data_IF_635921640100
#
_entry.id   IF_635921640100
#
_cell.length_a   1.000
_cell.length_b   1.000
_cell.length_c   1.000
_cell.angle_alpha   90.00
_cell.angle_beta   90.00
_cell.angle_gamma   90.00
#
_symmetry.space_group_name_H-M   'P 1'
#
loop_
_entity.id
_entity.type
_entity.pdbx_description
1 polymer ?
2 non-polymer ?
3 water ?
#
# COMPACT_ATOMS: atom_id res chain seq x y z
N UNK A 1 -4.11 -12.02 30.54
CA UNK A 1 -5.04 -12.88 29.83
C UNK A 1 -5.28 -12.40 28.40
N UNK A 2 -5.26 -11.08 28.21
CA UNK A 2 -5.53 -10.49 26.90
C UNK A 2 -4.46 -10.88 25.89
N UNK A 3 -3.20 -10.61 26.22
CA UNK A 3 -2.08 -10.95 25.34
C UNK A 3 -2.04 -12.43 25.00
N UNK A 4 -2.14 -13.28 26.02
CA UNK A 4 -2.11 -14.73 25.84
C UNK A 4 -3.31 -15.21 25.03
N UNK A 5 -4.36 -14.42 25.01
CA UNK A 5 -5.56 -14.74 24.24
C UNK A 5 -5.30 -14.52 22.76
N UNK A 6 -4.53 -13.49 22.45
CA UNK A 6 -4.21 -13.17 21.07
C UNK A 6 -3.26 -14.20 20.47
N UNK A 7 -2.25 -14.60 21.25
CA UNK A 7 -1.34 -15.68 20.85
C UNK A 7 -2.11 -16.93 20.42
N UNK A 8 -3.10 -17.29 21.23
CA UNK A 8 -3.93 -18.47 20.96
C UNK A 8 -4.72 -18.33 19.66
N UNK A 9 -5.15 -17.10 19.38
CA UNK A 9 -5.86 -16.81 18.14
C UNK A 9 -4.94 -16.94 16.92
N UNK A 10 -3.72 -16.43 17.03
CA UNK A 10 -2.73 -16.53 15.96
C UNK A 10 -2.45 -17.98 15.59
N UNK A 11 -2.30 -18.83 16.60
CA UNK A 11 -1.90 -20.21 16.40
C UNK A 11 -2.91 -21.01 15.57
N UNK A 12 -4.10 -20.45 15.38
CA UNK A 12 -5.14 -21.10 14.61
C UNK A 12 -5.08 -20.66 13.13
N UNK A 13 -4.28 -19.64 12.85
CA UNK A 13 -4.19 -19.11 11.49
C UNK A 13 -2.77 -19.15 10.94
N UNK A 14 -1.78 -19.10 11.83
CA UNK A 14 -0.40 -19.15 11.41
C UNK A 14 0.05 -20.59 11.22
N UNK A 15 1.07 -20.78 10.40
CA UNK A 15 1.63 -22.10 10.20
C UNK A 15 2.39 -22.49 11.45
N UNK A 16 2.29 -23.77 11.85
CA UNK A 16 3.03 -24.24 13.02
C UNK A 16 4.52 -24.32 12.70
N UNK A 17 5.33 -24.46 13.74
CA UNK A 17 6.76 -24.63 13.55
C UNK A 17 7.57 -23.37 13.75
N UNK A 18 8.88 -23.56 13.87
CA UNK A 18 9.82 -22.46 14.06
C UNK A 18 10.58 -22.26 12.75
N UNK A 19 10.31 -21.15 12.07
CA UNK A 19 10.91 -20.83 10.76
C UNK A 19 12.42 -20.57 10.84
N UNK A 20 12.93 -20.35 12.04
CA UNK A 20 14.35 -20.14 12.25
C UNK A 20 15.16 -21.38 11.88
N UNK A 21 14.47 -22.52 11.80
CA UNK A 21 15.10 -23.78 11.42
C UNK A 21 15.55 -23.75 9.95
N UNK A 22 14.84 -23.03 9.10
CA UNK A 22 15.18 -23.02 7.67
C UNK A 22 15.51 -21.65 7.10
N UNK A 23 15.54 -20.62 7.96
CA UNK A 23 15.91 -19.27 7.53
C UNK A 23 17.27 -18.84 8.08
N UNK A 24 18.06 -18.16 7.26
CA UNK A 24 19.40 -17.76 7.65
C UNK A 24 19.78 -16.39 7.04
N UNK A 25 20.83 -15.79 7.61
CA UNK A 25 21.40 -14.55 7.09
C UNK A 25 20.42 -13.38 7.04
N UNK A 26 19.84 -13.05 8.19
CA UNK A 26 18.90 -11.93 8.28
C UNK A 26 19.59 -10.58 8.08
N UNK A 27 18.96 -9.71 7.29
CA UNK A 27 19.48 -8.37 7.01
C UNK A 27 18.34 -7.36 7.05
N UNK A 28 18.39 -6.42 8.00
CA UNK A 28 17.32 -5.44 8.16
C UNK A 28 17.26 -4.43 7.00
N UNK A 29 16.05 -4.13 6.53
CA UNK A 29 15.87 -3.21 5.42
C UNK A 29 14.80 -2.15 5.70
N UNK A 30 14.04 -2.35 6.78
CA UNK A 30 12.97 -1.43 7.12
C UNK A 30 12.59 -1.47 8.58
N UNK A 31 11.70 -0.58 8.98
CA UNK A 31 11.23 -0.51 10.35
C UNK A 31 9.89 0.23 10.41
N UNK A 32 9.67 0.97 11.50
CA UNK A 32 8.48 1.79 11.60
C UNK A 32 7.44 1.28 12.58
N UNK A 33 6.17 1.48 12.23
CA UNK A 33 5.05 1.20 13.12
C UNK A 33 4.97 -0.25 13.60
N UNK A 34 4.51 -1.13 12.71
CA UNK A 34 4.32 -2.55 13.02
C UNK A 34 5.55 -3.19 13.69
N UNK A 35 6.66 -3.25 12.95
CA UNK A 35 7.89 -3.79 13.48
C UNK A 35 9.03 -3.66 12.47
N UNK A 36 10.02 -4.53 12.58
CA UNK A 36 11.15 -4.51 11.67
C UNK A 36 10.93 -5.47 10.49
N UNK A 37 11.55 -5.14 9.36
CA UNK A 37 11.48 -5.99 8.17
C UNK A 37 12.89 -6.35 7.73
N UNK A 38 13.15 -7.65 7.61
CA UNK A 38 14.45 -8.14 7.19
C UNK A 38 14.32 -8.98 5.93
N UNK A 39 15.44 -9.23 5.26
CA UNK A 39 15.47 -10.25 4.21
C UNK A 39 16.32 -11.41 4.69
N UNK A 40 16.01 -12.62 4.23
CA UNK A 40 16.74 -13.80 4.66
C UNK A 40 16.77 -14.87 3.57
N UNK A 41 17.64 -15.85 3.76
CA UNK A 41 17.77 -16.94 2.81
C UNK A 41 17.07 -18.20 3.33
N UNK A 42 16.42 -18.93 2.43
CA UNK A 42 15.88 -20.25 2.75
C UNK A 42 16.96 -21.28 2.48
N UNK A 43 17.28 -22.09 3.49
CA UNK A 43 18.40 -23.03 3.40
C UNK A 43 18.18 -24.19 2.42
N UNK A 44 16.92 -24.58 2.23
CA UNK A 44 16.61 -25.73 1.39
C UNK A 44 16.72 -25.40 -0.10
N UNK A 45 16.51 -24.14 -0.46
CA UNK A 45 16.41 -23.75 -1.85
C UNK A 45 17.44 -22.69 -2.25
N UNK A 46 17.91 -21.94 -1.25
CA UNK A 46 18.81 -20.84 -1.51
C UNK A 46 18.07 -19.59 -1.97
N UNK A 47 16.74 -19.64 -1.95
CA UNK A 47 15.90 -18.51 -2.35
C UNK A 47 15.94 -17.37 -1.34
N UNK A 48 15.68 -16.16 -1.81
CA UNK A 48 15.62 -15.00 -0.93
C UNK A 48 14.18 -14.61 -0.64
N UNK A 49 13.91 -14.29 0.62
CA UNK A 49 12.58 -13.86 1.05
C UNK A 49 12.69 -12.63 1.94
N UNK A 50 11.55 -11.96 2.17
CA UNK A 50 11.50 -10.85 3.11
C UNK A 50 10.65 -11.27 4.31
N UNK A 51 11.14 -10.93 5.51
CA UNK A 51 10.46 -11.34 6.73
C UNK A 51 10.07 -10.14 7.60
N UNK A 52 8.77 -9.94 7.77
CA UNK A 52 8.30 -8.85 8.63
C UNK A 52 8.05 -9.37 10.04
N UNK A 53 8.74 -8.79 11.01
CA UNK A 53 8.61 -9.21 12.40
C UNK A 53 7.89 -8.15 13.23
N UNK A 54 6.76 -8.54 13.81
CA UNK A 54 5.94 -7.62 14.59
C UNK A 54 5.74 -8.13 16.01
N UNK A 55 6.26 -7.39 16.98
CA UNK A 55 6.08 -7.74 18.38
C UNK A 55 4.65 -7.44 18.82
N UNK A 56 3.98 -8.44 19.38
CA UNK A 56 2.58 -8.34 19.74
C UNK A 56 2.36 -7.35 20.89
N UNK A 57 3.40 -7.14 21.69
CA UNK A 57 3.30 -6.28 22.85
C UNK A 57 3.72 -4.85 22.53
N UNK A 58 3.66 -4.48 21.26
CA UNK A 58 4.06 -3.14 20.82
C UNK A 58 3.11 -2.56 19.77
N UNK A 59 1.91 -3.14 19.68
CA UNK A 59 0.94 -2.71 18.68
C UNK A 59 -0.14 -1.81 19.29
N UNK A 60 -0.46 -0.72 18.61
CA UNK A 60 -1.56 0.15 19.01
C UNK A 60 -2.89 -0.59 18.85
N UNK A 61 -2.95 -1.43 17.82
CA UNK A 61 -4.12 -2.27 17.58
C UNK A 61 -3.69 -3.68 17.20
N UNK A 62 -3.61 -4.55 18.20
CA UNK A 62 -3.15 -5.94 18.01
C UNK A 62 -4.03 -6.72 17.03
N UNK A 63 -5.27 -6.29 16.86
CA UNK A 63 -6.22 -6.97 15.97
C UNK A 63 -5.93 -6.73 14.48
N UNK A 64 -5.21 -5.65 14.18
CA UNK A 64 -4.89 -5.32 12.79
C UNK A 64 -3.89 -6.29 12.18
N UNK A 65 -3.15 -6.98 13.04
CA UNK A 65 -2.22 -8.01 12.59
C UNK A 65 -3.00 -9.21 12.09
N UNK A 66 -4.08 -9.54 12.80
CA UNK A 66 -4.85 -10.76 12.54
C UNK A 66 -5.49 -10.58 11.20
N UNK A 67 -6.07 -9.39 11.02
CA UNK A 67 -6.72 -9.02 9.79
C UNK A 67 -5.78 -9.33 8.63
N UNK A 68 -4.63 -8.65 8.62
CA UNK A 68 -3.63 -8.79 7.56
C UNK A 68 -3.26 -10.24 7.19
N UNK A 69 -3.01 -11.08 8.21
CA UNK A 69 -2.60 -12.46 7.97
C UNK A 69 -3.74 -13.35 7.44
N UNK A 70 -4.91 -13.28 8.07
CA UNK A 70 -6.03 -14.12 7.66
C UNK A 70 -6.64 -13.67 6.33
N UNK A 71 -6.50 -12.40 6.01
CA UNK A 71 -7.08 -11.84 4.79
C UNK A 71 -6.18 -12.03 3.57
N UNK A 72 -4.86 -12.00 3.78
CA UNK A 72 -3.91 -12.09 2.69
C UNK A 72 -3.26 -13.46 2.66
N UNK A 73 -3.69 -14.33 3.57
CA UNK A 73 -3.18 -15.70 3.69
C UNK A 73 -3.23 -16.41 2.34
N UNK A 74 -2.26 -16.08 1.50
CA UNK A 74 -2.20 -16.55 0.12
C UNK A 74 -3.41 -16.16 -0.74
N UNK A 75 -3.63 -14.85 -0.78
CA UNK A 75 -4.27 -14.18 -1.90
C UNK A 75 -3.18 -14.25 -2.95
N UNK A 76 -3.53 -14.18 -4.23
CA UNK A 76 -2.52 -14.25 -5.26
C UNK A 76 -2.82 -13.38 -6.49
N UNK A 77 -2.07 -12.29 -6.63
CA UNK A 77 -2.20 -11.42 -7.79
C UNK A 77 -0.84 -11.04 -8.36
N UNK A 78 -0.78 -10.95 -9.68
CA UNK A 78 0.40 -10.51 -10.41
C UNK A 78 0.95 -9.18 -9.91
N UNK A 79 0.05 -8.32 -9.43
CA UNK A 79 0.44 -6.98 -8.98
C UNK A 79 0.34 -6.76 -7.47
N UNK A 80 0.40 -7.84 -6.71
CA UNK A 80 0.41 -7.75 -5.26
C UNK A 80 1.56 -8.58 -4.70
N UNK A 81 2.23 -8.06 -3.67
CA UNK A 81 3.29 -8.78 -2.99
C UNK A 81 2.74 -10.07 -2.42
N UNK A 82 3.27 -11.20 -2.90
CA UNK A 82 2.75 -12.51 -2.49
C UNK A 82 3.26 -12.92 -1.11
N UNK A 83 2.32 -13.36 -0.28
CA UNK A 83 2.64 -13.92 1.02
C UNK A 83 2.90 -15.41 0.91
N UNK A 84 3.97 -15.87 1.55
CA UNK A 84 4.33 -17.29 1.52
C UNK A 84 3.79 -18.02 2.75
N UNK A 85 4.11 -17.51 3.93
CA UNK A 85 3.70 -18.13 5.18
C UNK A 85 3.72 -17.16 6.35
N UNK A 86 3.10 -17.57 7.46
CA UNK A 86 3.13 -16.80 8.70
C UNK A 86 3.46 -17.72 9.87
N UNK A 87 4.14 -17.17 10.87
CA UNK A 87 4.62 -17.96 11.99
C UNK A 87 4.50 -17.20 13.30
N UNK A 88 4.43 -17.94 14.40
CA UNK A 88 4.46 -17.34 15.72
C UNK A 88 5.75 -17.69 16.42
N UNK A 89 6.68 -16.74 16.43
CA UNK A 89 8.01 -16.96 16.99
C UNK A 89 8.16 -16.20 18.30
N UNK A 90 7.85 -16.88 19.41
CA UNK A 90 7.88 -16.25 20.72
C UNK A 90 6.78 -15.23 20.85
N UNK A 91 7.15 -14.01 21.21
CA UNK A 91 6.18 -12.92 21.33
C UNK A 91 6.03 -12.15 20.01
N UNK A 92 6.62 -12.67 18.95
CA UNK A 92 6.63 -11.99 17.66
C UNK A 92 5.88 -12.74 16.56
N UNK A 93 5.24 -11.97 15.68
CA UNK A 93 4.57 -12.54 14.51
C UNK A 93 5.44 -12.37 13.28
N UNK A 94 5.69 -13.47 12.57
CA UNK A 94 6.54 -13.43 11.38
C UNK A 94 5.75 -13.68 10.11
N UNK A 95 5.82 -12.73 9.19
CA UNK A 95 5.18 -12.89 7.89
C UNK A 95 6.25 -13.02 6.83
N UNK A 96 6.34 -14.20 6.23
CA UNK A 96 7.35 -14.47 5.22
C UNK A 96 6.75 -14.19 3.85
N UNK A 97 7.43 -13.39 3.05
CA UNK A 97 6.86 -12.95 1.78
C UNK A 97 7.89 -12.77 0.68
N UNK A 98 7.39 -12.51 -0.52
CA UNK A 98 8.19 -12.29 -1.72
C UNK A 98 9.16 -11.11 -1.54
N UNK A 99 10.39 -11.26 -2.02
CA UNK A 99 11.37 -10.17 -1.96
C UNK A 99 11.42 -9.36 -3.25
N UNK A 100 11.14 -8.07 -3.13
CA UNK A 100 11.10 -7.16 -4.27
C UNK A 100 12.40 -6.38 -4.36
N UNK A 101 13.27 -6.82 -5.27
CA UNK A 101 14.64 -6.33 -5.33
C UNK A 101 14.77 -4.87 -5.81
N UNK A 102 13.69 -4.32 -6.36
CA UNK A 102 13.71 -2.98 -6.89
C UNK A 102 13.53 -1.86 -5.88
N UNK A 103 13.03 -2.18 -4.69
CA UNK A 103 12.83 -1.19 -3.65
C UNK A 103 11.47 -0.53 -3.68
N UNK A 104 11.31 0.55 -2.91
CA UNK A 104 10.04 1.27 -2.84
C UNK A 104 9.97 2.43 -3.82
N UNK A 105 8.75 2.83 -4.16
CA UNK A 105 8.53 3.93 -5.10
C UNK A 105 8.89 5.28 -4.49
N UNK A 106 8.86 5.35 -3.16
CA UNK A 106 9.22 6.57 -2.44
C UNK A 106 10.60 7.08 -2.84
N UNK A 107 11.53 6.15 -3.02
CA UNK A 107 12.89 6.48 -3.41
C UNK A 107 12.94 7.15 -4.79
N UNK A 108 11.98 6.79 -5.64
CA UNK A 108 11.92 7.32 -7.00
C UNK A 108 11.30 8.72 -7.08
N UNK A 109 10.25 8.97 -6.31
CA UNK A 109 9.55 10.24 -6.38
C UNK A 109 10.28 11.37 -5.63
N UNK A 110 11.30 11.03 -4.86
CA UNK A 110 12.03 12.02 -4.08
C UNK A 110 13.41 12.30 -4.67
N UNK A 111 13.72 11.67 -5.79
CA UNK A 111 15.04 11.84 -6.41
C UNK A 111 15.00 12.12 -7.91
N UNK A 112 13.89 11.76 -8.56
CA UNK A 112 13.75 12.00 -10.00
C UNK A 112 12.36 12.49 -10.38
N UNK A 113 12.21 12.89 -11.64
CA UNK A 113 10.91 13.28 -12.18
C UNK A 113 10.41 12.17 -13.10
N UNK A 114 9.21 11.66 -12.82
CA UNK A 114 8.62 10.62 -13.65
C UNK A 114 7.86 11.25 -14.80
N UNK A 115 8.01 10.72 -16.00
CA UNK A 115 7.18 11.14 -17.13
C UNK A 115 5.82 10.46 -17.06
N UNK A 116 4.90 10.88 -17.93
CA UNK A 116 3.53 10.38 -17.86
C UNK A 116 3.41 8.92 -18.27
N UNK A 117 4.32 8.45 -19.11
CA UNK A 117 4.37 7.04 -19.46
C UNK A 117 4.65 6.21 -18.21
N UNK A 118 5.62 6.67 -17.43
CA UNK A 118 6.03 5.97 -16.21
C UNK A 118 4.99 6.12 -15.10
N UNK A 119 4.36 7.28 -15.02
CA UNK A 119 3.28 7.49 -14.06
C UNK A 119 2.06 6.64 -14.39
N UNK A 120 1.72 6.57 -15.68
CA UNK A 120 0.57 5.78 -16.11
C UNK A 120 0.79 4.28 -15.89
N UNK A 121 2.04 3.84 -16.02
CA UNK A 121 2.38 2.43 -15.81
C UNK A 121 2.16 2.03 -14.35
N UNK A 122 2.55 2.92 -13.44
CA UNK A 122 2.35 2.68 -12.01
C UNK A 122 0.87 2.60 -11.69
N UNK A 123 0.13 3.62 -12.13
CA UNK A 123 -1.32 3.70 -11.93
C UNK A 123 -2.07 2.48 -12.46
N UNK A 124 -1.75 2.10 -13.69
CA UNK A 124 -2.36 0.94 -14.33
C UNK A 124 -2.20 -0.31 -13.48
N UNK A 125 -1.00 -0.48 -12.91
CA UNK A 125 -0.71 -1.64 -12.08
C UNK A 125 -1.51 -1.61 -10.78
N UNK A 126 -1.56 -0.44 -10.15
CA UNK A 126 -2.28 -0.27 -8.91
C UNK A 126 -3.78 -0.49 -9.10
N UNK A 127 -4.31 0.01 -10.22
CA UNK A 127 -5.73 -0.11 -10.52
C UNK A 127 -6.16 -1.54 -10.79
N UNK A 128 -5.36 -2.28 -11.54
CA UNK A 128 -5.63 -3.69 -11.81
C UNK A 128 -5.67 -4.49 -10.52
N UNK A 129 -4.80 -4.14 -9.58
CA UNK A 129 -4.76 -4.79 -8.29
C UNK A 129 -5.98 -4.42 -7.46
N UNK A 130 -6.30 -3.13 -7.40
CA UNK A 130 -7.40 -2.64 -6.58
C UNK A 130 -8.76 -3.09 -7.10
N UNK A 131 -8.89 -3.22 -8.42
CA UNK A 131 -10.14 -3.65 -9.02
C UNK A 131 -10.56 -5.02 -8.48
N UNK A 132 -9.59 -5.90 -8.35
CA UNK A 132 -9.82 -7.24 -7.82
C UNK A 132 -9.98 -7.23 -6.31
N UNK A 133 -9.14 -6.46 -5.63
CA UNK A 133 -9.21 -6.31 -4.18
C UNK A 133 -10.55 -5.75 -3.73
N UNK A 134 -11.01 -4.71 -4.42
CA UNK A 134 -12.32 -4.10 -4.12
C UNK A 134 -13.46 -5.05 -4.48
N UNK A 135 -13.26 -5.83 -5.54
CA UNK A 135 -14.28 -6.75 -6.01
C UNK A 135 -14.52 -7.87 -5.00
N UNK A 136 -13.61 -7.99 -4.04
CA UNK A 136 -13.68 -9.04 -3.02
C UNK A 136 -13.81 -8.44 -1.62
N UNK A 137 -14.11 -7.14 -1.57
CA UNK A 137 -14.41 -6.46 -0.32
C UNK A 137 -13.22 -6.15 0.56
N UNK A 138 -12.05 -5.96 -0.05
CA UNK A 138 -10.84 -5.64 0.71
C UNK A 138 -10.37 -4.21 0.43
N UNK A 139 -10.16 -3.44 1.50
CA UNK A 139 -9.72 -2.06 1.36
C UNK A 139 -8.30 -1.91 1.94
N UNK A 140 -7.38 -1.42 1.13
CA UNK A 140 -5.98 -1.27 1.53
C UNK A 140 -5.81 -0.29 2.69
N UNK A 141 -6.42 0.89 2.55
CA UNK A 141 -6.42 1.93 3.57
C UNK A 141 -5.08 2.59 3.87
N UNK A 142 -4.08 2.36 3.03
CA UNK A 142 -2.78 3.02 3.20
C UNK A 142 -2.00 3.11 1.89
N UNK A 143 -2.71 3.37 0.80
CA UNK A 143 -2.07 3.55 -0.50
C UNK A 143 -1.19 4.80 -0.52
N UNK A 144 0.07 4.61 -0.87
CA UNK A 144 1.03 5.71 -0.97
C UNK A 144 2.30 5.16 -1.64
N UNK A 145 3.33 5.98 -1.74
CA UNK A 145 4.57 5.56 -2.40
C UNK A 145 5.31 4.48 -1.62
N UNK A 146 5.18 4.51 -0.30
CA UNK A 146 5.84 3.51 0.55
C UNK A 146 5.25 2.13 0.33
N UNK A 147 4.00 2.09 -0.11
CA UNK A 147 3.26 0.85 -0.29
C UNK A 147 3.37 0.30 -1.72
N UNK A 148 4.30 0.84 -2.50
CA UNK A 148 4.50 0.39 -3.87
C UNK A 148 5.93 -0.09 -4.08
N UNK A 149 6.11 -1.41 -4.22
CA UNK A 149 7.43 -1.99 -4.41
C UNK A 149 7.69 -2.36 -5.87
N UNK A 150 8.96 -2.51 -6.23
CA UNK A 150 9.34 -2.77 -7.61
C UNK A 150 10.23 -3.99 -7.73
N UNK A 151 10.26 -4.57 -8.93
CA UNK A 151 11.18 -5.66 -9.24
C UNK A 151 12.38 -5.06 -9.98
N UNK A 152 13.36 -5.91 -10.33
CA UNK A 152 14.56 -5.46 -11.02
C UNK A 152 14.23 -5.00 -12.44
N UNK A 153 13.25 -5.64 -13.06
CA UNK A 153 12.84 -5.29 -14.41
C UNK A 153 11.68 -4.33 -14.41
N UNK A 154 11.45 -3.69 -13.26
CA UNK A 154 10.48 -2.61 -13.15
C UNK A 154 9.02 -3.01 -13.12
N UNK A 155 8.71 -4.11 -12.44
CA UNK A 155 7.32 -4.51 -12.28
C UNK A 155 6.76 -4.04 -10.93
N UNK A 156 5.57 -3.45 -10.98
CA UNK A 156 4.97 -2.82 -9.81
C UNK A 156 4.12 -3.79 -8.98
N UNK A 157 4.30 -3.77 -7.67
CA UNK A 157 3.52 -4.62 -6.76
C UNK A 157 3.04 -3.87 -5.52
N UNK A 158 1.75 -3.99 -5.22
CA UNK A 158 1.16 -3.34 -4.06
C UNK A 158 1.55 -4.05 -2.76
N UNK A 159 1.99 -3.28 -1.77
CA UNK A 159 2.55 -3.84 -0.54
C UNK A 159 1.91 -3.23 0.72
N UNK A 160 2.38 -3.68 1.88
CA UNK A 160 1.98 -3.15 3.19
C UNK A 160 0.48 -3.12 3.43
N UNK A 161 -0.11 -4.30 3.60
CA UNK A 161 -1.53 -4.40 3.92
C UNK A 161 -1.74 -4.43 5.42
N UNK A 162 -0.87 -3.75 6.15
CA UNK A 162 -0.94 -3.72 7.60
C UNK A 162 -2.14 -2.96 8.13
N UNK A 163 -2.82 -2.24 7.25
CA UNK A 163 -3.96 -1.43 7.64
C UNK A 163 -5.27 -1.92 7.02
N UNK A 164 -5.17 -2.92 6.15
CA UNK A 164 -6.32 -3.35 5.35
C UNK A 164 -7.51 -3.84 6.17
N UNK A 165 -8.69 -3.79 5.57
CA UNK A 165 -9.91 -4.23 6.22
C UNK A 165 -10.78 -5.01 5.25
N UNK A 166 -11.74 -5.74 5.80
CA UNK A 166 -12.69 -6.49 4.97
C UNK A 166 -14.10 -5.97 5.17
N UNK A 167 -14.80 -5.73 4.07
CA UNK A 167 -16.21 -5.37 4.13
C UNK A 167 -17.03 -6.46 3.46
N UNK A 168 -18.32 -6.48 3.72
CA UNK A 168 -19.20 -7.52 3.19
C UNK A 168 -20.55 -6.91 2.83
N UNK A 169 -21.45 -7.72 2.30
CA UNK A 169 -22.81 -7.28 2.01
C UNK A 169 -23.47 -6.80 3.31
N UNK A 170 -23.12 -7.46 4.42
CA UNK A 170 -23.69 -7.15 5.72
C UNK A 170 -23.02 -5.92 6.36
N UNK A 171 -21.69 -5.90 6.33
CA UNK A 171 -20.93 -4.75 6.80
C UNK A 171 -20.18 -4.13 5.63
N UNK A 172 -20.86 -3.27 4.86
CA UNK A 172 -20.31 -2.73 3.60
C UNK A 172 -19.35 -1.58 3.81
N UNK A 173 -19.21 -1.10 5.04
CA UNK A 173 -18.37 0.06 5.31
C UNK A 173 -17.61 -0.07 6.63
N UNK A 174 -16.52 0.69 6.75
CA UNK A 174 -15.72 0.72 7.97
C UNK A 174 -15.90 2.06 8.67
N UNK A 175 -15.33 2.18 9.87
CA UNK A 175 -15.54 3.38 10.67
C UNK A 175 -14.24 3.90 11.31
N UNK A 176 -13.27 3.02 11.47
CA UNK A 176 -12.04 3.35 12.17
C UNK A 176 -11.12 4.31 11.41
N UNK A 177 -10.44 5.19 12.15
CA UNK A 177 -9.52 6.16 11.56
C UNK A 177 -8.17 5.52 11.29
N UNK A 178 -7.95 5.14 10.03
CA UNK A 178 -6.80 4.33 9.68
C UNK A 178 -6.05 4.87 8.46
N UNK A 179 -4.73 4.87 8.53
CA UNK A 179 -3.90 5.24 7.39
C UNK A 179 -2.87 6.31 7.72
N UNK A 180 -2.35 6.95 6.69
CA UNK A 180 -1.40 8.06 6.87
C UNK A 180 -2.13 9.38 6.57
N UNK A 181 -2.08 10.32 7.53
CA UNK A 181 -2.79 11.60 7.52
C UNK A 181 -2.89 12.31 6.16
N UNK A 182 -1.75 12.45 5.48
CA UNK A 182 -1.69 13.23 4.24
C UNK A 182 -2.40 12.56 3.06
N UNK A 183 -2.51 11.23 3.10
CA UNK A 183 -3.12 10.48 2.01
C UNK A 183 -4.57 10.11 2.31
N UNK A 184 -5.01 10.45 3.51
CA UNK A 184 -6.37 10.12 3.96
C UNK A 184 -7.44 10.82 3.14
N UNK A 185 -8.55 10.12 2.91
CA UNK A 185 -9.70 10.68 2.23
C UNK A 185 -10.51 11.52 3.21
N UNK A 186 -11.20 12.57 2.70
CA UNK A 186 -11.97 13.46 3.57
C UNK A 186 -13.08 12.76 4.36
N UNK A 187 -13.85 11.88 3.71
CA UNK A 187 -14.94 11.19 4.39
C UNK A 187 -14.41 10.26 5.49
N UNK A 188 -13.14 9.90 5.39
CA UNK A 188 -12.48 9.07 6.40
C UNK A 188 -12.01 9.94 7.57
N UNK A 189 -11.51 11.14 7.26
CA UNK A 189 -11.04 12.06 8.28
C UNK A 189 -12.22 12.60 9.09
N UNK A 190 -13.32 12.89 8.42
CA UNK A 190 -14.51 13.46 9.06
C UNK A 190 -15.26 12.46 9.92
N UNK A 191 -14.66 11.28 10.11
CA UNK A 191 -15.23 10.21 10.93
C UNK A 191 -16.61 9.78 10.42
N UNK A 192 -16.65 9.34 9.17
CA UNK A 192 -17.89 8.89 8.56
C UNK A 192 -17.72 7.47 8.03
N UNK A 193 -18.83 6.72 7.91
CA UNK A 193 -18.76 5.37 7.33
C UNK A 193 -18.27 5.42 5.89
N UNK A 194 -17.17 4.73 5.60
CA UNK A 194 -16.56 4.78 4.28
C UNK A 194 -16.41 3.41 3.64
N UNK A 195 -16.27 3.39 2.32
CA UNK A 195 -16.04 2.16 1.59
C UNK A 195 -14.69 2.15 0.90
N UNK A 196 -14.52 1.26 -0.09
CA UNK A 196 -13.30 1.07 -0.87
C UNK A 196 -12.83 2.33 -1.58
N UNK A 197 -13.71 3.32 -1.70
CA UNK A 197 -13.42 4.54 -2.44
C UNK A 197 -12.29 5.35 -1.81
N UNK A 198 -12.04 5.12 -0.52
CA UNK A 198 -10.99 5.83 0.19
C UNK A 198 -9.59 5.52 -0.36
N UNK A 199 -9.49 4.44 -1.12
CA UNK A 199 -8.23 4.07 -1.75
C UNK A 199 -8.00 4.83 -3.05
N UNK A 200 -9.09 5.10 -3.76
CA UNK A 200 -9.02 5.85 -5.02
C UNK A 200 -8.53 7.27 -4.75
N UNK A 201 -8.96 7.84 -3.63
CA UNK A 201 -8.49 9.15 -3.21
C UNK A 201 -7.00 9.11 -2.90
N UNK A 202 -6.59 8.14 -2.09
CA UNK A 202 -5.20 7.98 -1.72
C UNK A 202 -4.31 7.73 -2.93
N UNK A 203 -4.85 6.97 -3.89
CA UNK A 203 -4.18 6.77 -5.16
C UNK A 203 -3.98 8.12 -5.84
N UNK A 204 -5.01 8.96 -5.76
CA UNK A 204 -4.93 10.31 -6.29
C UNK A 204 -3.80 11.09 -5.64
N UNK A 205 -3.73 11.03 -4.32
CA UNK A 205 -2.69 11.73 -3.59
C UNK A 205 -1.31 11.20 -3.99
N UNK A 206 -1.22 9.90 -4.25
CA UNK A 206 0.05 9.31 -4.65
C UNK A 206 0.45 9.76 -6.05
N UNK A 207 -0.54 10.02 -6.91
CA UNK A 207 -0.28 10.60 -8.22
C UNK A 207 0.37 11.99 -8.09
N UNK A 208 -0.13 12.77 -7.13
CA UNK A 208 0.48 14.07 -6.82
C UNK A 208 1.95 13.92 -6.44
N UNK A 209 2.24 12.91 -5.62
CA UNK A 209 3.61 12.59 -5.23
C UNK A 209 4.50 12.41 -6.45
N UNK A 210 3.99 11.68 -7.43
CA UNK A 210 4.76 11.36 -8.63
C UNK A 210 5.03 12.60 -9.48
N UNK A 211 4.23 13.63 -9.27
CA UNK A 211 4.37 14.88 -10.03
C UNK A 211 5.07 15.99 -9.23
N UNK A 212 4.66 16.17 -7.98
CA UNK A 212 5.20 17.25 -7.15
C UNK A 212 6.36 16.81 -6.26
N UNK A 213 6.50 15.50 -6.06
CA UNK A 213 7.55 14.98 -5.19
C UNK A 213 7.09 14.80 -3.75
N UNK A 214 5.88 15.28 -3.46
CA UNK A 214 5.31 15.20 -2.11
C UNK A 214 3.80 15.43 -2.14
N UNK A 215 3.08 14.87 -1.16
CA UNK A 215 1.63 15.10 -1.04
C UNK A 215 1.30 16.54 -0.60
N UNK A 216 0.02 16.93 -0.72
CA UNK A 216 -0.42 18.25 -0.26
C UNK A 216 -0.30 18.43 1.25
N UNK A 217 -0.05 19.67 1.68
CA UNK A 217 0.01 20.02 3.09
C UNK A 217 1.08 19.24 3.85
N UNK A 218 2.12 18.80 3.14
CA UNK A 218 3.16 17.96 3.72
C UNK A 218 4.05 18.75 4.67
N UNK A 219 3.95 20.08 4.60
CA UNK A 219 4.72 20.96 5.47
C UNK A 219 4.06 21.11 6.84
N UNK A 220 2.77 20.84 6.88
CA UNK A 220 1.97 21.05 8.10
C UNK A 220 2.09 19.87 9.05
N UNK A 221 1.76 20.09 10.34
CA UNK A 221 1.64 18.99 11.30
C UNK A 221 0.56 18.02 10.85
N UNK A 222 0.65 16.75 11.25
CA UNK A 222 -0.34 15.74 10.88
C UNK A 222 -1.77 16.17 11.21
N UNK A 223 -2.00 16.65 12.43
CA UNK A 223 -3.34 17.05 12.87
C UNK A 223 -3.89 18.24 12.08
N UNK A 224 -3.06 19.24 11.86
CA UNK A 224 -3.47 20.45 11.14
C UNK A 224 -3.77 20.13 9.69
N UNK A 225 -2.93 19.28 9.10
CA UNK A 225 -3.10 18.87 7.70
C UNK A 225 -4.43 18.16 7.49
N UNK A 226 -4.78 17.26 8.40
CA UNK A 226 -6.03 16.53 8.32
C UNK A 226 -7.24 17.46 8.36
N UNK A 227 -7.16 18.49 9.22
CA UNK A 227 -8.23 19.47 9.32
C UNK A 227 -8.35 20.28 8.03
N UNK A 228 -7.22 20.52 7.38
CA UNK A 228 -7.20 21.23 6.10
C UNK A 228 -7.84 20.37 5.00
N UNK A 229 -7.46 19.10 4.96
CA UNK A 229 -8.06 18.17 3.99
C UNK A 229 -9.56 18.04 4.23
N UNK A 230 -9.95 18.06 5.50
CA UNK A 230 -11.35 17.92 5.88
C UNK A 230 -12.20 19.09 5.40
N UNK A 231 -11.72 20.31 5.62
CA UNK A 231 -12.51 21.51 5.34
C UNK A 231 -12.37 22.03 3.91
N UNK A 232 -11.17 21.93 3.34
CA UNK A 232 -10.89 22.52 2.04
C UNK A 232 -11.42 21.74 0.85
N UNK A 233 -11.30 22.35 -0.31
CA UNK A 233 -11.62 21.72 -1.58
C UNK A 233 -10.44 20.82 -1.97
N UNK A 234 -10.62 19.95 -2.98
CA UNK A 234 -9.50 19.15 -3.49
C UNK A 234 -8.24 19.98 -3.73
N UNK A 235 -7.06 19.40 -3.44
CA UNK A 235 -5.77 20.11 -3.52
C UNK A 235 -5.30 20.32 -4.94
N UNK A 236 -4.41 21.28 -5.14
CA UNK A 236 -3.92 21.63 -6.47
C UNK A 236 -2.47 21.24 -6.68
N UNK A 237 -2.17 20.69 -7.86
CA UNK A 237 -0.80 20.37 -8.25
C UNK A 237 0.06 21.63 -8.32
N UNK A 238 1.19 21.63 -7.60
CA UNK A 238 2.15 22.72 -7.69
C UNK A 238 2.78 22.79 -9.08
N UNK A 239 2.81 21.64 -9.75
CA UNK A 239 3.34 21.55 -11.12
C UNK A 239 2.24 21.24 -12.13
N UNK A 240 1.16 21.99 -12.06
CA UNK A 240 0.03 21.83 -12.97
C UNK A 240 0.45 22.08 -14.42
N UNK A 241 1.45 22.94 -14.59
CA UNK A 241 1.96 23.29 -15.90
C UNK A 241 2.69 22.13 -16.59
N UNK A 242 3.15 21.17 -15.80
CA UNK A 242 3.92 20.05 -16.32
C UNK A 242 3.07 18.88 -16.77
N UNK A 243 1.82 18.82 -16.30
CA UNK A 243 0.96 17.68 -16.62
C UNK A 243 0.04 17.94 -17.81
N UNK A 244 -0.24 16.87 -18.56
CA UNK A 244 -1.07 16.93 -19.75
C UNK A 244 -2.55 17.01 -19.37
N UNK A 245 -3.42 17.42 -20.31
CA UNK A 245 -4.86 17.41 -20.06
C UNK A 245 -5.35 16.01 -19.73
N UNK A 246 -4.75 15.01 -20.37
CA UNK A 246 -5.10 13.62 -20.14
C UNK A 246 -4.94 13.22 -18.67
N UNK A 247 -3.75 13.49 -18.11
CA UNK A 247 -3.48 13.21 -16.70
C UNK A 247 -4.40 14.02 -15.80
N UNK A 248 -4.48 15.32 -16.08
CA UNK A 248 -5.29 16.23 -15.28
C UNK A 248 -6.74 15.77 -15.24
N UNK A 249 -7.22 15.31 -16.40
CA UNK A 249 -8.57 14.77 -16.49
C UNK A 249 -8.71 13.51 -15.67
N UNK A 250 -7.70 12.65 -15.75
CA UNK A 250 -7.64 11.42 -14.96
C UNK A 250 -7.65 11.71 -13.47
N UNK A 251 -6.77 12.61 -13.04
CA UNK A 251 -6.65 12.95 -11.63
C UNK A 251 -7.95 13.51 -11.05
N UNK A 252 -8.70 14.23 -11.87
CA UNK A 252 -9.95 14.85 -11.43
C UNK A 252 -11.05 13.83 -11.15
N UNK A 253 -10.83 12.59 -11.59
CA UNK A 253 -11.77 11.51 -11.32
C UNK A 253 -11.43 10.78 -10.01
N UNK A 254 -10.32 11.17 -9.40
CA UNK A 254 -9.83 10.50 -8.20
C UNK A 254 -10.05 11.36 -6.95
N UNK A 255 -9.74 12.64 -7.05
CA UNK A 255 -9.84 13.53 -5.91
C UNK A 255 -11.18 14.27 -5.85
N UNK A 256 -12.26 13.49 -5.81
CA UNK A 256 -13.61 14.02 -5.66
C UNK A 256 -14.03 13.86 -4.19
N UNK A 257 -14.45 14.96 -3.57
CA UNK A 257 -14.82 14.95 -2.16
C UNK A 257 -15.98 14.02 -1.85
N UNK A 258 -17.00 14.03 -2.70
CA UNK A 258 -18.12 13.11 -2.57
C UNK A 258 -17.67 11.73 -3.02
N UNK A 259 -17.61 10.77 -2.08
CA UNK A 259 -17.17 9.40 -2.39
C UNK A 259 -18.08 8.72 -3.41
N UNK A 260 -19.34 9.13 -3.45
CA UNK A 260 -20.29 8.56 -4.41
C UNK A 260 -19.97 9.03 -5.83
N UNK A 261 -19.50 10.25 -5.96
CA UNK A 261 -19.16 10.82 -7.27
C UNK A 261 -17.78 10.38 -7.73
N UNK A 262 -16.94 10.03 -6.77
CA UNK A 262 -15.58 9.59 -7.04
C UNK A 262 -15.59 8.27 -7.84
N UNK A 263 -14.64 8.15 -8.77
CA UNK A 263 -14.59 6.98 -9.65
C UNK A 263 -14.15 5.71 -8.91
N UNK A 264 -14.33 4.57 -9.56
CA UNK A 264 -13.91 3.30 -8.99
C UNK A 264 -12.78 2.69 -9.81
N UNK A 265 -12.11 1.69 -9.24
CA UNK A 265 -10.99 1.04 -9.90
C UNK A 265 -11.37 0.43 -11.24
N UNK A 266 -12.54 -0.22 -11.29
CA UNK A 266 -13.02 -0.86 -12.51
C UNK A 266 -13.29 0.15 -13.62
N UNK A 267 -13.79 1.32 -13.24
CA UNK A 267 -14.04 2.40 -14.19
C UNK A 267 -12.72 2.97 -14.72
N UNK A 268 -11.85 3.33 -13.79
CA UNK A 268 -10.58 3.98 -14.10
C UNK A 268 -9.67 3.18 -15.03
N UNK A 269 -9.82 1.85 -15.00
CA UNK A 269 -9.04 0.97 -15.87
C UNK A 269 -9.32 1.25 -17.34
N UNK A 270 -10.46 1.89 -17.61
CA UNK A 270 -10.87 2.19 -18.98
C UNK A 270 -10.60 3.64 -19.36
N UNK A 271 -9.71 4.30 -18.62
CA UNK A 271 -9.41 5.71 -18.89
C UNK A 271 -8.33 5.86 -19.97
N UNK A 272 -8.55 6.81 -20.89
CA UNK A 272 -7.63 7.08 -22.02
C UNK A 272 -6.20 7.38 -21.55
N UNK A 273 -6.05 7.93 -20.35
CA UNK A 273 -4.73 8.26 -19.83
C UNK A 273 -3.86 7.01 -19.67
N UNK A 274 -4.47 5.90 -19.29
CA UNK A 274 -3.73 4.66 -19.05
C UNK A 274 -3.19 4.05 -20.34
N UNK A 275 -3.59 4.59 -21.48
CA UNK A 275 -3.05 4.15 -22.77
C UNK A 275 -1.62 4.69 -22.93
N UNK A 276 -1.30 5.71 -22.13
CA UNK A 276 0.05 6.26 -22.12
C UNK A 276 1.02 5.29 -21.43
N UNK A 277 0.48 4.39 -20.62
CA UNK A 277 1.29 3.47 -19.83
C UNK A 277 2.24 2.68 -20.71
N UNK A 278 3.47 2.54 -20.24
CA UNK A 278 4.50 1.82 -20.97
C UNK A 278 4.87 0.53 -20.28
N UNK A 279 5.78 -0.24 -20.90
CA UNK A 279 6.24 -1.51 -20.34
C UNK A 279 7.00 -1.31 -19.04
N UNK A 280 7.12 -2.36 -18.22
CA UNK A 280 7.91 -2.35 -16.98
C UNK A 280 9.37 -1.96 -17.20
N UNK A 281 9.83 -2.06 -18.44
CA UNK A 281 11.20 -1.68 -18.78
C UNK A 281 11.41 -0.17 -18.68
N UNK A 282 10.33 0.59 -18.80
CA UNK A 282 10.40 2.05 -18.76
C UNK A 282 10.65 2.58 -17.34
N UNK A 283 10.32 1.77 -16.34
CA UNK A 283 10.52 2.14 -14.95
C UNK A 283 11.98 1.93 -14.56
N UNK A 284 12.60 0.93 -15.17
CA UNK A 284 14.00 0.55 -14.90
C UNK A 284 15.01 1.72 -14.81
N UNK A 285 15.00 2.65 -15.78
CA UNK A 285 16.01 3.73 -15.68
C UNK A 285 15.84 4.64 -14.47
N UNK A 286 14.68 4.58 -13.81
CA UNK A 286 14.40 5.43 -12.66
C UNK A 286 15.02 4.88 -11.38
N UNK A 287 15.26 3.58 -11.35
CA UNK A 287 15.72 2.92 -10.13
C UNK A 287 17.12 3.37 -9.74
N UNK A 288 17.41 3.33 -8.44
CA UNK A 288 18.62 3.94 -7.88
C UNK A 288 19.91 3.47 -8.53
N UNK A 289 19.98 2.19 -8.85
CA UNK A 289 21.23 1.61 -9.33
C UNK A 289 21.36 1.66 -10.83
N UNK A 290 20.51 2.46 -11.46
CA UNK A 290 20.57 2.68 -12.90
C UNK A 290 20.77 4.15 -13.21
N UNK A 291 20.23 5.00 -12.35
CA UNK A 291 20.31 6.44 -12.56
C UNK A 291 21.62 7.02 -12.03
X LIG B 1 12.40 -0.98 -0.01
X LIG B 1 12.48 -1.46 1.34
X LIG B 1 11.66 -0.75 2.26
X LIG B 1 11.50 -1.59 3.54
X LIG B 1 11.09 -2.94 3.17
X LIG B 1 9.78 -3.34 3.44
X LIG B 1 9.04 -2.84 4.39
X LIG B 1 7.83 -3.45 4.40
X LIG B 1 6.69 -3.29 5.19
X LIG B 1 5.59 -4.06 4.96
X LIG B 1 5.59 -5.01 3.92
X LIG B 1 6.70 -5.17 3.13
X LIG B 1 7.83 -4.39 3.35
X LIG B 1 9.09 -4.31 2.75
X LIG B 1 9.58 -5.05 1.66
X LIG B 1 9.09 -6.33 1.38
X LIG B 1 9.60 -7.02 0.28
X LIG B 1 10.54 -6.44 -0.46
X LIG B 1 10.99 -5.23 -0.16
X LIG B 1 10.52 -4.54 0.88
X LIG B 1 11.97 -4.67 -0.96
X LIG B 1 4.42 -5.81 3.69
X LIG B 1 3.48 -6.47 3.48
X LIG B 1 2.30 -7.31 3.20
X LIG B 1 2.09 -7.43 1.69
X LIG B 1 0.96 -8.42 1.37
X LIG B 1 1.27 -9.79 1.99
X LIG B 1 1.38 -9.64 3.50
X LIG B 1 2.54 -8.71 3.82
X LIG B 1 1.15 -6.73 3.82
#
# INVERSE_FOLDING_TARGET
>A
GSHEQFRAALQLVVDPGDPRSYLDNFIKIGEGSTGIVCIATVRSSGKLVAVKKMDLRKQQRRELLFNEVVIMRDYQHENVVEMYNSYLVGDELWVVMEFLEGGALTDIVTHTRMNEEQIAAVCLAVLQALSVLHAQGVIHRDIKSDSILLTHDGRVKLSDFGFCAQVSKEVPRRKSLVGTPYWMAPELISRLPYGPEVDIWSLGIMVIEMVDGEPPYFNEPPLKAMKMIRDNLPPRLKNLHKVSPSLKGFLDRLLVRDPAQRATAAELLKHPFLAKAGPPASIVPLMRQNRTR
>B hetero
1 2OL C1 O2 C3 C4 N5 C6 N7 C8 C9 C10 C11 C12 C13 N14 C15 C16 C17 N18 C19 N20 N21 C22 C23 C24 C25 C26 C27 C28 C29 O30
#
